data_IF_308733961653
#
_entry.id   IF_308733961653
#
_cell.length_a   1.000
_cell.length_b   1.000
_cell.length_c   1.000
_cell.angle_alpha   90.00
_cell.angle_beta   90.00
_cell.angle_gamma   90.00
#
_symmetry.space_group_name_H-M   'P 1'
#
loop_
_entity.id
_entity.type
_entity.pdbx_description
1 polymer ?
#
# COMPACT_ATOMS: atom_id res chain seq x y z
N UNK A 1 -7.21 11.45 17.34
CA UNK A 1 -7.82 9.70 16.85
C UNK A 1 -6.84 9.65 15.59
N UNK A 2 -6.30 8.71 15.16
CA UNK A 2 -5.56 8.44 13.63
C UNK A 2 -6.66 8.06 12.57
N UNK A 3 -6.41 8.73 11.76
CA UNK A 3 -7.52 8.01 10.17
C UNK A 3 -6.43 7.72 8.98
N UNK A 4 -6.63 6.62 8.89
CA UNK A 4 -5.73 5.95 7.51
C UNK A 4 -6.42 6.30 6.46
N UNK A 5 -6.18 6.53 5.29
CA UNK A 5 -6.82 7.14 4.18
C UNK A 5 -6.35 6.01 3.04
N UNK A 6 -7.06 5.17 1.99
CA UNK A 6 -6.62 4.61 0.82
C UNK A 6 -7.09 5.90 -0.19
N UNK A 7 -6.18 6.14 -1.57
CA UNK A 7 -5.99 6.67 -2.24
C UNK A 7 -7.30 6.25 -2.96
N UNK A 8 -6.98 4.60 -3.68
CA UNK A 8 -7.16 4.58 -5.00
C UNK A 8 -8.30 5.55 -5.99
N UNK A 9 -7.55 6.02 -6.66
CA UNK A 9 -7.66 6.65 -7.47
C UNK A 9 -7.73 6.53 -8.52
N UNK A 10 -9.22 6.19 -9.18
CA UNK A 10 -9.34 5.71 -10.54
C UNK A 10 -10.29 6.76 -12.05
N UNK A 11 -9.23 7.34 -12.29
CA UNK A 11 -9.55 8.40 -13.32
C UNK A 11 -10.95 8.14 -13.63
N UNK A 12 -10.89 7.00 -14.46
CA UNK A 12 -12.35 6.71 -15.06
C UNK A 12 -13.35 6.79 -14.49
N UNK A 13 -13.67 6.55 -13.11
CA UNK A 13 -14.94 6.59 -12.11
C UNK A 13 -14.97 7.83 -11.89
N UNK A 14 -13.48 8.63 -12.11
CA UNK A 14 -13.83 10.09 -11.82
C UNK A 14 -14.45 10.77 -12.48
N UNK A 15 -14.04 10.82 -14.12
CA UNK A 15 -14.57 11.39 -15.18
C UNK A 15 -16.08 11.19 -15.61
N UNK A 16 -17.01 10.17 -14.60
CA UNK A 16 -18.46 10.01 -14.21
C UNK A 16 -19.54 11.37 -14.12
N UNK A 17 -18.79 12.30 -13.30
CA UNK A 17 -19.35 13.28 -12.75
C UNK A 17 -18.62 14.42 -12.67
N UNK A 18 -19.30 15.47 -12.70
CA UNK A 18 -18.62 16.70 -12.76
C UNK A 18 -17.73 17.02 -11.55
N UNK A 19 -16.79 16.60 -10.91
CA UNK A 19 -16.07 16.80 -9.63
C UNK A 19 -14.40 17.52 -10.44
N UNK A 20 -13.59 17.92 -9.03
CA UNK A 20 -12.77 18.41 -9.19
C UNK A 20 -11.90 16.78 -8.28
N UNK A 21 -11.52 15.85 -8.58
CA UNK A 21 -10.69 14.51 -7.90
C UNK A 21 -9.38 15.58 -6.46
N UNK A 22 -8.60 16.19 -7.22
CA UNK A 22 -7.84 17.15 -6.71
C UNK A 22 -8.22 17.49 -4.90
N UNK A 23 -9.44 18.51 -5.78
CA UNK A 23 -9.45 19.43 -4.67
C UNK A 23 -10.27 18.62 -3.10
N UNK A 24 -11.23 17.45 -3.82
CA UNK A 24 -11.80 16.52 -3.01
C UNK A 24 -10.68 15.55 -2.06
N UNK A 25 -9.87 14.72 -3.05
CA UNK A 25 -8.65 14.00 -2.44
C UNK A 25 -8.09 14.72 -1.29
N UNK A 26 -7.70 15.90 -1.42
CA UNK A 26 -6.53 16.48 -1.05
C UNK A 26 -6.58 16.95 0.36
N UNK A 27 -8.83 17.25 0.31
CA UNK A 27 -9.27 17.76 1.83
C UNK A 27 -8.97 16.51 2.73
N UNK A 28 -9.09 15.27 2.15
CA UNK A 28 -9.32 14.40 3.09
C UNK A 28 -7.91 13.90 3.03
N UNK A 29 -6.55 13.69 2.90
CA UNK A 29 -5.49 13.57 2.84
C UNK A 29 -5.07 14.51 3.91
N UNK A 30 -5.71 15.68 4.27
CA UNK A 30 -4.90 17.11 4.46
C UNK A 30 -5.14 16.47 6.26
N UNK A 31 -6.83 15.84 6.66
CA UNK A 31 -7.18 14.90 7.38
C UNK A 31 -6.27 13.41 8.17
N UNK A 32 -5.81 13.12 7.38
CA UNK A 32 -5.12 11.63 7.48
C UNK A 32 -3.70 11.85 7.91
N UNK A 33 -4.06 10.78 8.86
CA UNK A 33 -2.72 10.13 9.44
C UNK A 33 -1.45 9.23 8.74
N UNK A 34 -2.55 8.51 8.30
CA UNK A 34 -1.64 7.19 7.00
C UNK A 34 -2.46 7.34 5.67
N UNK A 35 -1.47 7.66 4.86
CA UNK A 35 -2.05 7.38 3.17
C UNK A 35 -1.70 6.03 2.62
N UNK A 36 -2.33 5.04 2.64
CA UNK A 36 -2.26 4.15 1.36
C UNK A 36 -2.05 4.38 0.35
N UNK A 37 -1.16 4.74 -0.67
CA UNK A 37 -1.10 5.80 -2.06
C UNK A 37 0.62 5.41 -2.23
N UNK A 38 0.86 5.78 -3.77
CA UNK A 38 1.74 6.08 -4.18
C UNK A 38 2.22 7.02 -5.01
N UNK A 39 3.18 7.15 -5.31
CA UNK A 39 3.48 8.41 -6.72
C UNK A 39 2.87 8.90 -7.31
N UNK A 40 2.03 8.45 -7.91
CA UNK A 40 1.07 8.93 -8.95
C UNK A 40 -0.28 9.27 -8.02
N UNK A 41 -0.31 8.98 -6.39
CA UNK A 41 -1.05 9.71 -6.02
C UNK A 41 -0.83 10.91 -5.50
N UNK A 42 0.21 10.92 -5.02
CA UNK A 42 0.82 12.09 -4.57
C UNK A 42 1.52 13.02 -5.90
N UNK A 43 1.25 12.61 -6.82
CA UNK A 43 1.46 13.50 -7.97
C UNK A 43 0.09 14.38 -8.31
N UNK A 44 -1.34 13.35 -8.27
CA UNK A 44 -2.45 14.48 -8.48
C UNK A 44 -2.46 15.27 -7.40
N UNK A 45 -2.33 14.66 -6.14
CA UNK A 45 -2.66 15.53 -4.74
C UNK A 45 -1.82 17.01 -4.83
N UNK A 46 -0.71 16.92 -5.04
CA UNK A 46 -0.05 18.30 -5.32
C UNK A 46 0.31 18.63 -6.69
N UNK A 47 -0.42 18.35 -7.51
CA UNK A 47 -0.10 18.78 -9.08
C UNK A 47 0.80 18.65 -9.45
N UNK A 48 2.28 18.18 -9.44
CA UNK A 48 3.60 18.02 -9.60
C UNK A 48 3.81 17.06 -9.77
N UNK A 49 4.45 16.34 -11.32
CA UNK A 49 4.69 15.06 -11.39
C UNK A 49 5.88 14.26 -10.60
N UNK A 50 5.78 13.31 -10.10
CA UNK A 50 6.74 12.64 -9.36
C UNK A 50 6.89 11.09 -10.23
N UNK A 51 8.42 10.74 -9.91
CA UNK A 51 8.49 9.64 -10.74
C UNK A 51 8.81 8.33 -9.61
N UNK A 52 8.25 6.97 -10.50
CA UNK A 52 8.48 6.05 -9.41
C UNK A 52 9.40 4.85 -9.52
N UNK A 53 10.84 5.36 -10.47
CA UNK A 53 11.30 4.80 -10.95
C UNK A 53 12.88 4.81 -9.95
N UNK A 54 13.08 3.58 -9.08
CA UNK A 54 13.64 3.83 -7.87
C UNK A 54 13.57 4.22 -7.03
N UNK A 55 14.31 3.84 -5.69
CA UNK A 55 13.82 4.31 -4.42
C UNK A 55 13.96 5.46 -4.16
N UNK A 56 15.12 6.85 -4.50
CA UNK A 56 15.32 7.89 -4.66
C UNK A 56 13.91 8.86 -4.51
N UNK A 57 13.61 8.75 -6.19
CA UNK A 57 12.57 8.98 -6.69
C UNK A 57 10.93 8.56 -6.21
N UNK A 58 10.99 7.69 -5.33
CA UNK A 58 10.02 7.34 -4.12
C UNK A 58 9.76 8.25 -3.30
N UNK A 59 11.10 8.16 -2.29
CA UNK A 59 11.25 9.00 -1.28
C UNK A 59 10.53 10.62 -1.52
N UNK A 60 11.40 11.04 -2.72
CA UNK A 60 11.17 12.49 -3.05
C UNK A 60 9.79 12.68 -3.10
N UNK A 61 8.55 12.01 -3.84
CA UNK A 61 7.36 12.33 -3.70
C UNK A 61 6.72 12.34 -2.01
N UNK A 62 7.20 11.14 -1.25
CA UNK A 62 7.04 11.23 0.29
C UNK A 62 7.01 12.08 0.93
N UNK A 63 8.32 12.58 0.53
CA UNK A 63 8.57 13.53 1.46
C UNK A 63 7.82 14.84 1.15
N UNK A 64 8.15 15.37 -0.06
CA UNK A 64 7.20 16.27 -0.77
C UNK A 64 5.40 16.36 -0.24
N UNK A 65 5.12 14.94 -0.17
CA UNK A 65 3.44 14.80 0.40
C UNK A 65 3.72 15.19 1.98
N UNK A 66 4.40 14.67 2.64
CA UNK A 66 4.93 15.06 4.60
C UNK A 66 5.05 16.77 4.56
N UNK A 67 5.76 17.23 3.80
CA UNK A 67 5.99 19.04 3.55
C UNK A 67 4.60 19.13 3.62
N UNK A 68 3.54 18.50 2.47
CA UNK A 68 2.35 19.35 1.77
C UNK A 68 1.53 19.03 2.97
N UNK A 69 1.25 18.11 4.16
CA UNK A 69 0.16 17.08 4.89
C UNK A 69 0.54 17.04 6.29
N UNK A 70 0.75 18.15 7.22
CA UNK A 70 1.48 17.95 7.98
C UNK A 70 1.06 17.15 9.25
N UNK A 71 -0.21 16.29 8.96
CA UNK A 71 -0.82 15.19 9.76
C UNK A 71 -0.49 14.21 9.42
N UNK A 72 -0.04 13.58 7.93
CA UNK A 72 0.74 12.51 7.51
C UNK A 72 1.47 12.26 8.70
N UNK A 73 1.46 11.06 9.10
CA UNK A 73 2.95 10.12 9.48
C UNK A 73 3.51 9.04 8.63
N UNK A 74 2.75 8.36 7.81
CA UNK A 74 2.55 7.48 6.90
C UNK A 74 2.38 7.65 5.51
N UNK A 75 3.10 6.59 5.00
CA UNK A 75 2.89 6.70 3.58
C UNK A 75 2.97 5.14 3.36
N UNK A 76 2.55 4.57 2.71
CA UNK A 76 2.35 2.88 2.56
C UNK A 76 1.88 3.01 1.03
N UNK A 77 2.86 2.08 0.20
CA UNK A 77 2.22 1.41 -1.18
C UNK A 77 3.09 0.10 -1.41
N UNK A 78 2.13 -0.55 -2.59
CA UNK A 78 2.40 -1.89 -3.32
C UNK A 78 3.02 -1.36 -4.63
N UNK A 79 4.10 -2.36 -4.93
CA UNK A 79 4.59 -2.40 -6.60
C UNK A 79 4.20 -3.80 -6.93
N UNK A 80 3.79 -3.82 -8.47
CA UNK A 80 3.54 -4.73 -8.73
C UNK A 80 4.23 -5.06 -10.14
N UNK A 81 4.90 -6.03 -10.46
CA UNK A 81 5.26 -6.29 -11.91
C UNK A 81 4.13 -7.57 -12.43
N UNK A 82 3.39 -7.57 -13.40
CA UNK A 82 2.99 -8.80 -14.21
C UNK A 82 3.85 -9.26 -14.96
N UNK A 83 3.81 -10.70 -14.47
CA UNK A 83 4.65 -11.41 -15.50
C UNK A 83 3.87 -12.62 -16.57
N UNK A 84 2.61 -12.86 -15.83
CA UNK A 84 1.53 -13.36 -16.59
C UNK A 84 0.26 -13.73 -15.96
N UNK A 85 -1.01 -13.50 -16.07
CA UNK A 85 -2.07 -13.47 -15.83
C UNK A 85 -2.83 -13.81 -14.35
N UNK A 86 -1.75 -15.19 -14.20
CA UNK A 86 -1.58 -15.94 -12.56
C UNK A 86 -0.36 -15.84 -11.85
N UNK A 87 0.57 -15.02 -12.63
CA UNK A 87 1.92 -14.53 -11.85
C UNK A 87 2.55 -13.33 -11.81
N UNK A 88 2.29 -12.72 -10.64
CA UNK A 88 2.92 -11.42 -10.19
C UNK A 88 4.27 -11.87 -9.25
N UNK A 89 4.93 -10.56 -9.40
CA UNK A 89 6.33 -10.38 -8.64
C UNK A 89 5.65 -8.42 -7.73
N UNK A 90 5.43 -9.47 -6.41
CA UNK A 90 4.91 -7.67 -5.45
C UNK A 90 5.82 -7.43 -4.67
N UNK A 91 5.78 -5.88 -4.47
CA UNK A 91 6.88 -5.73 -2.87
C UNK A 91 5.74 -4.50 -2.48
N UNK A 92 6.17 -4.15 -1.44
CA UNK A 92 5.78 -2.91 -0.38
C UNK A 92 7.03 -2.22 -0.27
N UNK A 93 6.18 -1.09 0.22
CA UNK A 93 6.86 0.22 0.86
C UNK A 93 6.22 1.36 1.62
N UNK A 94 6.97 1.42 2.66
CA UNK A 94 6.47 1.95 4.14
C UNK A 94 7.57 3.38 3.86
N UNK A 95 7.02 4.51 3.99
CA UNK A 95 8.02 5.99 4.52
C UNK A 95 7.35 6.26 5.93
N UNK A 96 7.91 6.96 6.39
CA UNK A 96 7.59 7.56 7.76
C UNK A 96 8.29 8.90 7.15
N UNK A 97 7.98 10.00 8.29
CA UNK A 97 8.94 11.33 8.15
C UNK A 97 10.52 10.83 8.46
N UNK A 98 11.08 9.82 9.20
CA UNK A 98 12.29 9.93 9.71
C UNK A 98 13.26 8.71 8.94
N UNK A 99 12.28 7.71 8.61
CA UNK A 99 12.24 6.30 7.59
C UNK A 99 11.91 6.45 6.81
N UNK A 100 12.70 4.65 6.07
CA UNK A 100 11.70 4.38 4.94
C UNK A 100 12.12 2.92 4.62
N UNK A 101 11.39 1.92 4.25
CA UNK A 101 11.40 0.51 4.30
C UNK A 101 10.97 0.17 2.88
N UNK A 102 11.62 -0.24 1.81
CA UNK A 102 11.22 -1.36 1.19
C UNK A 102 11.63 -2.41 1.07
N UNK A 103 10.45 -3.43 0.71
CA UNK A 103 10.82 -5.06 0.66
C UNK A 103 11.42 -5.11 -0.31
N UNK A 104 11.88 -6.52 -0.83
CA UNK A 104 12.63 -7.35 -1.73
C UNK A 104 10.93 -7.67 -2.39
N UNK A 105 11.11 -7.88 -4.05
CA UNK A 105 10.13 -8.70 -4.75
C UNK A 105 10.01 -9.72 -4.20
N UNK A 106 8.53 -10.47 -3.99
CA UNK A 106 7.88 -12.08 -3.67
C UNK A 106 7.38 -12.23 -4.89
N UNK A 107 7.53 -13.47 -5.12
CA UNK A 107 6.39 -14.23 -6.33
C UNK A 107 5.05 -14.47 -5.88
N UNK A 108 4.17 -14.40 -6.61
CA UNK A 108 3.09 -14.90 -6.20
C UNK A 108 2.32 -15.18 -7.26
N UNK A 109 2.39 -17.02 -7.22
CA UNK A 109 1.54 -17.84 -8.54
C UNK A 109 0.69 -18.38 -8.11
N UNK A 110 -0.59 -18.75 -9.13
CA UNK A 110 -1.43 -19.96 -8.69
C UNK A 110 -2.63 -18.72 -8.03
N UNK A 111 -2.32 -17.11 -9.06
CA UNK A 111 -2.99 -15.89 -8.43
C UNK A 111 -5.04 -16.72 -8.27
N UNK A 112 -5.85 -17.16 -7.41
CA UNK A 112 -6.72 -16.89 -7.33
C UNK A 112 -7.61 -15.67 -7.78
N UNK A 113 -7.77 -14.82 -6.79
CA UNK A 113 -8.20 -13.65 -6.82
C UNK A 113 -7.32 -12.38 -6.47
N UNK A 114 -7.73 -11.58 -7.29
CA UNK A 114 -6.74 -9.96 -7.00
C UNK A 114 -7.47 -8.99 -6.44
N UNK A 115 -9.03 -8.90 -5.91
CA UNK A 115 -10.38 -8.31 -5.63
C UNK A 115 -9.52 -8.45 -4.42
N UNK A 116 -9.58 -6.84 -3.40
CA UNK A 116 -9.39 -7.10 -2.03
C UNK A 116 -7.96 -7.11 -1.72
N UNK A 117 -6.79 -7.01 -2.74
CA UNK A 117 -5.42 -7.03 -1.86
C UNK A 117 -4.61 -5.97 -1.73
N UNK A 118 -5.72 -5.13 -2.46
CA UNK A 118 -5.32 -3.43 -1.44
C UNK A 118 -5.51 -3.53 -0.20
N UNK A 119 -6.64 -3.81 0.42
CA UNK A 119 -7.76 -3.59 1.55
C UNK A 119 -6.58 -4.62 2.02
N UNK A 120 -5.96 -5.43 1.90
CA UNK A 120 -5.02 -6.66 2.59
C UNK A 120 -3.85 -5.93 3.08
N UNK A 121 -3.11 -5.00 2.24
CA UNK A 121 -2.32 -5.10 2.40
C UNK A 121 -2.43 -3.56 3.19
N UNK A 122 -3.54 -2.72 3.11
CA UNK A 122 -3.94 -1.85 4.28
C UNK A 122 -3.90 -2.61 5.28
N UNK A 123 -4.55 -3.28 6.00
CA UNK A 123 -4.64 -4.06 7.23
C UNK A 123 -3.28 -4.60 7.34
N UNK A 124 -2.36 -5.22 6.69
CA UNK A 124 -1.67 -5.33 7.64
C UNK A 124 -0.61 -4.63 7.99
N UNK A 125 -0.23 -3.44 7.27
CA UNK A 125 -0.05 -2.15 7.50
C UNK A 125 -0.01 -1.65 8.68
N UNK A 126 -1.40 -1.55 8.52
CA UNK A 126 -1.89 -1.13 10.05
C UNK A 126 -2.37 -1.91 11.29
N UNK A 127 -2.17 -3.41 11.54
CA UNK A 127 -1.78 -3.61 12.14
C UNK A 127 -0.79 -3.99 12.96
N UNK A 128 0.08 -4.01 11.91
CA UNK A 128 1.78 -3.62 12.30
C UNK A 128 1.92 -1.99 13.17
N UNK A 129 1.52 -1.06 12.49
CA UNK A 129 1.60 -0.15 12.99
C UNK A 129 0.70 0.23 14.28
N UNK A 130 -0.40 -0.43 14.49
CA UNK A 130 -0.84 -0.19 15.84
C UNK A 130 -0.26 -1.13 17.31
N UNK A 131 0.44 -1.88 16.38
CA UNK A 131 1.41 -3.02 17.55
C UNK A 131 3.10 -2.35 17.77
N UNK A 132 2.54 -1.10 17.30
CA UNK A 132 4.27 -0.22 17.40
C UNK A 132 5.47 -1.21 16.28
N UNK A 133 5.04 -1.48 15.32
CA UNK A 133 6.34 -1.96 14.16
C UNK A 133 6.38 -0.60 14.05
N UNK A 134 8.03 -1.09 13.57
CA UNK A 134 8.84 -0.31 12.54
C UNK A 134 8.21 -0.25 11.18
N UNK A 135 8.86 0.85 10.49
CA UNK A 135 8.30 0.64 8.63
C UNK A 135 9.06 -0.38 8.34
N UNK A 136 9.59 -1.09 8.64
CA UNK A 136 9.97 -2.60 7.83
C UNK A 136 9.17 -3.61 8.27
N UNK A 137 8.61 -3.49 9.41
CA UNK A 137 7.31 -4.46 10.42
C UNK A 137 6.28 -4.39 9.71
N UNK A 138 5.88 -3.06 9.32
CA UNK A 138 4.51 -2.79 8.45
C UNK A 138 4.80 -3.15 7.04
N UNK A 139 5.73 -2.67 6.35
CA UNK A 139 5.79 -3.19 5.22
C UNK A 139 5.72 -4.54 5.16
N UNK A 140 6.61 -5.35 5.47
CA UNK A 140 6.58 -6.87 5.41
C UNK A 140 5.42 -7.00 5.89
N UNK A 141 4.40 -6.94 6.54
CA UNK A 141 2.88 -7.26 7.35
C UNK A 141 2.11 -7.62 6.20
N UNK A 142 2.07 -5.83 5.59
CA UNK A 142 2.00 -5.60 4.38
C UNK A 142 1.63 -6.91 3.34
N UNK A 143 2.93 -6.73 2.88
CA UNK A 143 3.60 -7.40 2.04
C UNK A 143 2.70 -9.05 2.35
N UNK A 144 3.24 -9.38 3.37
CA UNK A 144 2.56 -10.92 3.44
C UNK A 144 1.14 -11.40 2.93
N UNK A 145 0.43 -10.36 3.55
CA UNK A 145 -1.06 -10.03 4.00
C UNK A 145 -1.20 -9.73 2.52
N UNK A 146 -0.84 -9.13 2.01
CA UNK A 146 -1.36 -9.23 0.43
C UNK A 146 -1.13 -10.10 -0.70
N UNK A 147 -0.29 -10.64 -0.30
CA UNK A 147 0.28 -12.41 -0.50
C UNK A 147 -0.53 -13.43 -0.92
N UNK A 148 -0.73 -13.87 0.75
CA UNK A 148 -1.50 -14.46 1.18
C UNK A 148 -3.09 -14.54 0.78
N UNK A 149 -3.87 -13.05 0.36
CA UNK A 149 -4.81 -13.02 0.11
C UNK A 149 -4.86 -13.00 -1.68
N UNK A 150 -3.90 -12.89 -2.30
CA UNK A 150 -4.35 -13.52 -3.79
C UNK A 150 -4.35 -15.09 -3.89
N UNK A 151 -4.27 -15.96 -2.59
CA UNK A 151 -4.57 -17.51 -2.45
C UNK A 151 -5.62 -17.87 -2.00
N UNK A 152 -6.64 -16.70 -1.57
CA UNK A 152 -8.30 -17.16 -1.45
C UNK A 152 -9.47 -16.31 -2.59
N UNK A 153 -10.33 -16.98 -2.41
CA UNK A 153 -11.77 -16.45 -3.62
C UNK A 153 -12.17 -15.07 -2.82
N UNK A 154 -13.03 -14.36 -3.70
CA UNK A 154 -13.45 -13.36 -2.80
C UNK A 154 -13.01 -12.24 -2.75
N UNK A 155 -13.47 -10.64 -1.79
CA UNK A 155 -12.53 -9.71 -1.52
C UNK A 155 -12.15 -9.54 -0.05
N UNK A 156 -12.70 -10.15 0.45
CA UNK A 156 -12.76 -9.94 2.47
C UNK A 156 -11.25 -11.07 2.32
N UNK A 157 -10.53 -10.49 2.92
CA UNK A 157 -9.31 -10.90 3.48
C UNK A 157 -9.73 -11.96 4.60
N UNK A 158 -9.53 -13.02 4.61
CA UNK A 158 -9.90 -13.72 5.88
C UNK A 158 -8.89 -14.46 6.85
N UNK A 159 -7.51 -13.78 6.43
CA UNK A 159 -6.76 -14.88 7.28
C UNK A 159 -6.33 -13.80 8.87
N UNK A 160 -6.01 -15.00 9.48
CA UNK A 160 -5.88 -14.83 10.70
C UNK A 160 -4.24 -14.68 11.08
N UNK A 161 -4.06 -14.22 12.46
CA UNK A 161 -3.16 -13.43 12.91
C UNK A 161 -1.87 -14.41 13.02
N UNK A 162 -2.45 -15.86 13.17
CA UNK A 162 -1.20 -17.05 13.23
C UNK A 162 -0.89 -17.32 11.53
N UNK A 163 -1.60 -17.40 10.42
CA UNK A 163 -1.48 -17.43 9.28
C UNK A 163 0.08 -16.33 8.53
N UNK A 164 -0.49 -15.04 9.11
CA UNK A 164 0.35 -14.41 8.54
C UNK A 164 1.67 -13.77 9.49
N UNK A 165 2.00 -14.19 10.85
CA UNK A 165 3.32 -14.65 11.34
C UNK A 165 4.02 -15.66 11.33
N UNK A 166 3.37 -17.27 10.63
CA UNK A 166 3.71 -17.95 9.72
C UNK A 166 4.33 -17.76 8.46
N UNK A 167 3.68 -17.20 7.91
CA UNK A 167 4.22 -16.37 6.63
C UNK A 167 5.42 -15.71 6.93
N UNK A 168 5.01 -15.16 7.52
CA UNK A 168 6.61 -13.76 8.16
C UNK A 168 7.97 -14.57 8.13
N UNK A 169 7.56 -15.69 9.11
CA UNK A 169 8.68 -16.32 9.78
C UNK A 169 9.82 -17.01 9.06
N UNK A 170 9.20 -16.97 7.36
CA UNK A 170 9.80 -17.56 6.46
C UNK A 170 9.39 -18.97 5.48
N UNK A 171 8.16 -19.18 6.26
CA UNK A 171 7.40 -20.29 5.62
C UNK A 171 6.17 -19.35 4.62
N UNK A 172 7.01 -19.30 3.34
CA UNK A 172 6.72 -18.95 2.10
C UNK A 172 6.21 -20.19 1.28
N UNK A 173 6.11 -21.26 1.73
CA UNK A 173 5.32 -22.39 1.38
C UNK A 173 3.93 -22.47 1.91
N UNK A 174 2.85 -21.75 1.31
CA UNK A 174 1.59 -21.93 1.35
C UNK A 174 1.17 -23.81 1.69
N UNK A 175 1.23 -24.17 2.46
CA UNK A 175 0.76 -25.51 2.44
C UNK A 175 -0.75 -25.83 2.68
N UNK A 176 -1.36 -26.02 1.83
CA UNK A 176 -2.50 -26.32 1.12
C UNK A 176 -2.77 -27.76 2.12
#
# INVERSE_FOLDING_TARGET
MPISFDGNYRAMLWESWDSDPRAILTRLVSAATVLIGNHRDISLLLGKAFSGDGADRRREASEAAFAAFPNLQLIASTARHLVTSDHHRISARVDSREAMHQTGEIEVTGIVERIGTGDAFAAGVLHAWLGGGDVAAMAESGLALTALKHTIPGDMCLIGREALESFSAGGGDVRR
#
